data_IF_549695937634
#
_entry.id   IF_549695937634
#
_cell.length_a   1.000
_cell.length_b   1.000
_cell.length_c   1.000
_cell.angle_alpha   90.00
_cell.angle_beta   90.00
_cell.angle_gamma   90.00
#
_symmetry.space_group_name_H-M   'P 1'
#
loop_
_entity.id
_entity.type
_entity.pdbx_description
1 polymer ?
#
# COMPACT_ATOMS: atom_id res chain seq x y z
N UNK A 1 6.55 46.35 -42.00
CA UNK A 1 5.93 45.51 -40.92
C UNK A 1 5.98 45.55 -39.37
N UNK A 2 5.60 46.27 -38.85
CA UNK A 2 5.96 46.15 -37.39
C UNK A 2 4.96 44.81 -36.97
N UNK A 3 5.66 43.90 -36.06
CA UNK A 3 5.40 42.70 -35.58
C UNK A 3 4.93 43.62 -34.26
N UNK A 4 3.33 43.12 -34.09
CA UNK A 4 2.75 43.04 -32.79
C UNK A 4 3.15 42.30 -31.86
N UNK A 5 4.32 41.91 -31.00
CA UNK A 5 3.81 41.19 -29.42
C UNK A 5 2.85 40.89 -28.66
N UNK A 6 2.36 39.92 -29.41
CA UNK A 6 1.03 39.38 -27.82
C UNK A 6 1.47 38.55 -27.34
N UNK A 7 1.75 39.28 -25.85
CA UNK A 7 2.19 38.50 -24.99
C UNK A 7 0.98 37.23 -24.36
N UNK A 8 1.47 35.85 -24.62
CA UNK A 8 0.26 35.05 -23.89
C UNK A 8 0.26 35.28 -22.65
N UNK A 9 -1.09 34.99 -22.24
CA UNK A 9 -1.56 35.36 -20.98
C UNK A 9 -1.63 33.54 -20.31
N UNK A 10 -0.22 34.04 -19.30
CA UNK A 10 -0.09 33.10 -18.98
C UNK A 10 -0.94 33.06 -17.82
N UNK A 11 -1.78 31.89 -17.78
CA UNK A 11 -2.97 31.80 -17.23
C UNK A 11 -2.43 31.75 -15.34
N UNK A 12 -2.19 32.23 -14.41
CA UNK A 12 -1.31 32.22 -13.52
C UNK A 12 -2.65 31.51 -12.33
N UNK A 13 -1.91 30.36 -12.06
CA UNK A 13 -2.88 29.59 -11.33
C UNK A 13 -3.25 29.71 -10.40
N UNK A 14 -4.51 29.89 -9.69
CA UNK A 14 -5.48 30.79 -8.38
C UNK A 14 -4.46 30.11 -7.06
N UNK A 15 -3.59 30.91 -6.30
CA UNK A 15 -3.23 30.58 -5.11
C UNK A 15 -4.14 29.87 -4.33
N UNK A 16 -3.85 28.85 -3.53
CA UNK A 16 -4.78 28.04 -2.98
C UNK A 16 -4.96 28.79 -1.35
N UNK A 17 -6.32 28.62 -1.08
CA UNK A 17 -6.69 28.96 0.33
C UNK A 17 -6.16 28.71 1.58
N UNK A 18 -6.76 29.22 2.30
CA UNK A 18 -5.68 28.65 3.64
C UNK A 18 -6.10 27.22 4.22
N UNK A 19 -7.81 27.27 3.87
CA UNK A 19 -8.19 25.70 4.41
C UNK A 19 -7.86 24.97 3.61
N UNK A 20 -7.74 24.99 1.72
CA UNK A 20 -7.16 24.27 1.02
C UNK A 20 -5.90 23.52 1.62
N UNK A 21 -4.95 24.50 1.79
CA UNK A 21 -3.19 24.19 2.28
C UNK A 21 -3.83 23.03 3.10
N UNK A 22 -4.20 23.39 4.66
CA UNK A 22 -4.70 22.74 5.61
C UNK A 22 -4.91 21.36 5.30
N UNK A 23 -6.15 20.93 4.91
CA UNK A 23 -7.25 19.94 4.09
C UNK A 23 -5.88 19.00 3.05
N UNK A 24 -4.58 19.57 2.26
CA UNK A 24 -3.86 18.99 1.69
C UNK A 24 -3.01 18.35 2.81
N UNK A 25 -2.32 19.37 3.68
CA UNK A 25 -1.33 18.72 4.82
C UNK A 25 -1.89 18.08 5.77
N UNK A 26 -3.02 17.93 5.92
CA UNK A 26 -3.90 16.65 6.72
C UNK A 26 -4.12 15.35 6.40
N UNK A 27 -4.27 15.57 4.88
CA UNK A 27 -4.62 14.45 3.58
C UNK A 27 -3.05 13.85 3.53
N UNK A 28 -2.00 14.22 3.56
CA UNK A 28 -0.89 14.12 3.46
C UNK A 28 -0.51 13.21 4.48
N UNK A 29 -0.35 14.00 6.01
CA UNK A 29 -0.06 13.08 6.75
C UNK A 29 -0.37 11.88 7.19
N UNK A 30 -1.95 12.05 6.78
CA UNK A 30 -2.82 10.44 7.24
C UNK A 30 -2.33 9.51 5.62
N UNK A 31 -2.24 10.15 4.92
CA UNK A 31 -1.57 9.08 3.77
C UNK A 31 -0.12 8.27 4.37
N UNK A 32 0.55 9.08 4.93
CA UNK A 32 1.88 8.73 5.40
C UNK A 32 1.89 8.10 6.66
N UNK A 33 0.67 8.11 7.54
CA UNK A 33 0.46 7.11 8.45
C UNK A 33 -0.05 5.58 8.43
N UNK A 34 -0.58 5.76 7.42
CA UNK A 34 -1.41 4.88 7.04
C UNK A 34 -0.32 3.76 5.87
N UNK A 35 0.00 4.43 5.59
CA UNK A 35 1.50 3.60 4.82
C UNK A 35 2.60 3.20 5.41
N UNK A 36 3.04 4.29 6.54
CA UNK A 36 3.47 3.31 7.81
C UNK A 36 3.52 2.50 8.17
N UNK A 37 2.17 2.36 8.86
CA UNK A 37 0.79 0.71 9.42
C UNK A 37 1.16 0.09 8.28
N UNK A 38 0.80 0.19 6.82
CA UNK A 38 0.95 -0.93 6.73
C UNK A 38 2.44 -1.59 5.92
N UNK A 39 3.24 -0.81 5.56
CA UNK A 39 4.36 -1.62 5.51
C UNK A 39 5.40 -1.81 6.92
N UNK A 40 4.66 -1.69 7.97
CA UNK A 40 5.34 -2.17 9.41
C UNK A 40 4.54 -3.73 9.28
N UNK A 41 3.00 -3.88 9.03
CA UNK A 41 1.94 -5.07 8.86
C UNK A 41 2.83 -6.02 7.85
N UNK A 42 2.69 -5.63 6.82
CA UNK A 42 3.45 -6.39 5.85
C UNK A 42 4.60 -6.67 6.02
N UNK A 43 5.56 -6.43 6.66
CA UNK A 43 7.05 -6.26 6.82
C UNK A 43 7.21 -7.79 8.25
N UNK A 44 5.90 -7.18 9.04
CA UNK A 44 6.16 -8.30 10.35
C UNK A 44 5.66 -9.79 9.33
N UNK A 45 4.15 -9.54 8.57
CA UNK A 45 3.95 -10.66 8.15
C UNK A 45 4.62 -11.39 7.43
N UNK A 46 5.40 -11.17 6.40
CA UNK A 46 6.21 -11.14 4.97
C UNK A 46 7.92 -12.04 6.01
N UNK A 47 8.24 -11.06 6.70
CA UNK A 47 9.19 -12.06 7.65
C UNK A 47 8.92 -12.82 8.83
N UNK A 48 7.50 -13.11 9.40
CA UNK A 48 7.07 -14.45 10.10
C UNK A 48 6.90 -15.60 8.71
N UNK A 49 6.36 -15.25 7.65
CA UNK A 49 6.24 -16.26 7.08
C UNK A 49 8.01 -16.68 6.56
N UNK A 50 8.70 -16.10 6.63
CA UNK A 50 10.26 -16.79 6.42
C UNK A 50 10.84 -17.60 7.04
N UNK A 51 10.83 -17.05 8.71
CA UNK A 51 11.07 -17.20 9.54
C UNK A 51 10.22 -18.22 10.65
N UNK A 52 9.19 -18.04 10.71
CA UNK A 52 8.58 -18.89 11.65
C UNK A 52 8.49 -20.56 11.06
N UNK A 53 8.52 -21.40 12.00
CA UNK A 53 8.36 -22.89 11.83
C UNK A 53 6.37 -23.01 10.82
N UNK A 54 6.60 -23.35 10.05
CA UNK A 54 5.78 -23.91 9.51
C UNK A 54 4.47 -24.59 10.40
N UNK A 55 4.60 -25.45 11.04
CA UNK A 55 3.76 -26.01 12.43
C UNK A 55 3.31 -24.75 13.35
N UNK A 56 3.97 -23.56 13.42
CA UNK A 56 3.71 -22.51 13.78
C UNK A 56 2.14 -21.89 13.24
N UNK A 57 2.71 -21.15 11.47
CA UNK A 57 2.25 -20.95 10.52
C UNK A 57 0.71 -21.42 10.29
N UNK A 58 1.02 -22.56 10.71
CA UNK A 58 -0.63 -23.72 10.56
C UNK A 58 -1.43 -23.11 11.52
N UNK A 59 -0.91 -23.05 12.87
CA UNK A 59 -1.89 -23.20 14.01
C UNK A 59 -2.00 -21.59 13.69
N UNK A 60 -1.60 -20.96 13.69
CA UNK A 60 -1.68 -19.06 13.60
C UNK A 60 -2.57 -18.60 12.30
N UNK A 61 -2.93 -19.46 11.33
CA UNK A 61 -3.64 -18.96 10.36
C UNK A 61 -4.24 -20.05 9.32
N UNK A 62 -3.94 -21.20 9.63
CA UNK A 62 -4.61 -22.64 8.84
C UNK A 62 -4.39 -22.97 7.04
N UNK A 63 -4.65 -21.69 6.41
CA UNK A 63 -3.98 -22.25 5.22
C UNK A 63 -2.78 -22.61 4.69
N UNK A 64 -2.12 -22.17 5.40
CA UNK A 64 -0.57 -22.65 5.38
C UNK A 64 -0.73 -24.58 5.00
N UNK A 65 -1.53 -25.35 5.78
CA UNK A 65 -1.92 -26.45 5.29
C UNK A 65 -2.01 -26.85 4.22
N UNK A 66 -2.47 -26.04 3.14
CA UNK A 66 -3.30 -26.57 1.77
C UNK A 66 -1.91 -26.28 0.90
N UNK A 67 -1.00 -25.61 1.40
CA UNK A 67 0.14 -25.02 0.33
C UNK A 67 1.78 -25.64 0.69
N UNK A 68 2.22 -25.34 -0.30
CA UNK A 68 4.03 -26.20 -0.13
C UNK A 68 4.76 -25.37 0.94
N UNK A 69 5.84 -25.53 1.18
CA UNK A 69 6.56 -24.28 2.05
C UNK A 69 7.17 -23.56 1.64
N UNK A 70 7.67 -24.13 0.49
CA UNK A 70 8.39 -22.72 -0.61
C UNK A 70 7.34 -21.93 -1.25
N UNK A 71 6.11 -22.15 -1.71
CA UNK A 71 4.61 -21.52 -1.86
C UNK A 71 4.76 -20.27 -0.81
N UNK A 72 4.75 -20.76 0.80
CA UNK A 72 4.70 -19.52 1.46
C UNK A 72 5.58 -18.81 2.14
N UNK A 73 6.66 -19.44 2.00
CA UNK A 73 8.22 -18.60 2.24
C UNK A 73 8.53 -17.39 0.70
N UNK A 74 7.94 -18.17 -0.36
CA UNK A 74 8.01 -16.72 -1.13
C UNK A 74 7.04 -15.95 -1.18
N UNK A 75 5.85 -16.08 -0.66
CA UNK A 75 5.05 -15.25 -0.35
C UNK A 75 5.15 -14.38 0.36
N UNK A 76 5.78 -14.74 1.43
CA UNK A 76 6.48 -13.96 2.20
C UNK A 76 7.61 -12.79 2.00
N UNK A 77 8.41 -13.49 0.80
CA UNK A 77 9.36 -12.49 0.16
C UNK A 77 8.49 -11.49 -0.67
N UNK A 78 7.43 -11.88 -0.96
CA UNK A 78 6.34 -10.74 -2.37
C UNK A 78 6.07 -9.90 -1.37
N UNK A 79 5.41 -9.99 0.10
CA UNK A 79 5.23 -9.23 0.70
C UNK A 79 6.06 -8.47 1.19
N UNK A 80 7.36 -8.66 1.90
CA UNK A 80 8.29 -7.46 2.18
C UNK A 80 9.07 -6.81 0.96
N UNK A 81 8.80 -7.26 -0.49
CA UNK A 81 8.97 -6.65 -1.71
C UNK A 81 7.92 -5.57 -1.50
N UNK A 82 6.62 -5.84 -1.52
CA UNK A 82 5.45 -4.94 -1.88
C UNK A 82 5.68 -3.67 -0.66
N UNK A 83 6.16 -4.27 0.93
CA UNK A 83 5.87 -3.48 1.62
C UNK A 83 6.97 -2.44 1.84
N UNK A 84 8.47 -3.04 1.41
CA UNK A 84 9.20 -1.99 0.74
C UNK A 84 9.10 -1.23 -0.29
N UNK A 85 8.32 -1.21 -1.20
CA UNK A 85 7.50 -0.72 -2.09
C UNK A 85 6.98 0.57 -2.35
N UNK A 86 5.78 0.29 -1.23
CA UNK A 86 4.92 1.13 -0.77
C UNK A 86 5.80 2.69 -0.43
N UNK A 87 6.75 1.94 0.62
CA UNK A 87 8.16 3.38 1.02
C UNK A 87 8.95 3.94 0.00
N UNK A 88 8.64 3.07 -1.55
CA UNK A 88 9.75 3.89 -2.09
C UNK A 88 9.72 5.37 -2.24
N UNK A 89 8.93 6.01 -2.31
CA UNK A 89 8.68 7.68 -2.22
C UNK A 89 9.55 7.88 -1.22
N UNK A 90 9.82 7.78 -0.16
CA UNK A 90 11.03 8.22 0.44
C UNK A 90 12.07 8.61 -0.10
N UNK A 91 12.22 7.48 -0.81
CA UNK A 91 14.11 7.80 -1.44
C UNK A 91 13.59 8.70 -2.36
N UNK A 92 12.59 9.23 -3.25
CA UNK A 92 12.68 10.08 -4.04
C UNK A 92 11.26 9.75 -4.98
N UNK A 93 10.27 10.36 -4.61
CA UNK A 93 9.18 11.10 -5.18
C UNK A 93 8.70 10.80 -6.73
N UNK A 94 9.79 11.06 -7.83
CA UNK A 94 9.62 11.14 -9.17
C UNK A 94 9.74 9.52 -9.15
N UNK A 95 10.58 8.67 -8.77
CA UNK A 95 10.68 7.87 -8.83
C UNK A 95 10.09 6.43 -8.02
N UNK A 96 10.04 6.78 -6.80
CA UNK A 96 9.26 6.18 -6.10
C UNK A 96 7.56 6.17 -6.40
N UNK A 97 6.93 7.16 -6.78
CA UNK A 97 5.74 7.07 -6.99
C UNK A 97 5.27 5.81 -7.74
N UNK A 98 5.66 5.22 -9.09
CA UNK A 98 5.50 4.36 -9.61
C UNK A 98 5.52 3.47 -9.23
N UNK A 99 6.53 2.93 -8.33
CA UNK A 99 6.81 1.77 -7.62
C UNK A 99 6.02 1.69 -6.34
N UNK A 100 5.50 2.66 -5.62
CA UNK A 100 4.05 2.91 -4.37
C UNK A 100 3.10 2.31 -5.27
N UNK A 101 2.94 2.71 -6.39
CA UNK A 101 1.35 2.35 -7.23
C UNK A 101 1.08 0.97 -7.48
N UNK A 102 2.80 0.26 -8.25
CA UNK A 102 2.44 -1.01 -8.77
C UNK A 102 2.67 -1.59 -7.07
N UNK A 103 3.12 -1.60 -6.40
CA UNK A 103 3.46 -2.04 -4.92
C UNK A 103 1.78 -1.96 -4.34
N UNK A 104 0.96 -1.21 -3.76
CA UNK A 104 -0.57 -1.24 -3.25
C UNK A 104 -0.87 -1.58 -3.90
N UNK A 105 -1.18 -1.56 -5.60
CA UNK A 105 -1.67 -2.98 -6.13
C UNK A 105 -1.76 -3.98 -5.90
N UNK A 106 -0.35 -4.27 -5.73
CA UNK A 106 0.00 -5.95 -5.13
C UNK A 106 -0.31 -6.36 -3.60
N UNK A 107 -0.31 -5.41 -2.69
CA UNK A 107 -0.99 -5.55 -1.81
C UNK A 107 -2.89 -5.79 -1.97
N UNK A 108 -2.94 -4.95 -2.84
CA UNK A 108 -4.41 -5.02 -2.63
C UNK A 108 -5.00 -6.42 -3.26
N UNK A 109 -4.33 -6.56 -4.69
CA UNK A 109 -4.54 -8.14 -4.80
C UNK A 109 -4.44 -9.16 -3.93
N UNK A 110 -2.91 -9.18 -3.31
CA UNK A 110 -3.37 -10.09 -1.99
C UNK A 110 -4.11 -10.28 -0.74
N UNK A 111 -4.80 -8.69 -0.44
CA UNK A 111 -5.00 -8.87 0.80
C UNK A 111 -7.12 -9.33 0.29
N UNK A 112 -7.27 -8.98 -0.96
CA UNK A 112 -8.61 -9.52 -1.46
C UNK A 112 -8.47 -11.01 -1.66
N UNK A 113 -7.29 -11.69 -2.21
CA UNK A 113 -7.41 -13.10 -2.26
C UNK A 113 -7.63 -14.02 -0.34
N UNK A 114 -6.36 -13.33 0.44
CA UNK A 114 -6.39 -13.55 1.68
C UNK A 114 -7.54 -13.04 2.43
N UNK A 115 -8.46 -12.63 2.29
CA UNK A 115 -9.75 -12.06 2.80
C UNK A 115 -10.43 -13.57 2.00
N UNK A 116 -10.56 -13.78 0.78
CA UNK A 116 -11.16 -14.86 0.31
C UNK A 116 -11.51 -16.09 0.95
N UNK A 117 -9.95 -16.32 1.33
CA UNK A 117 -9.10 -17.51 2.38
C UNK A 117 -9.28 -18.03 3.09
N UNK A 118 -9.54 -16.56 4.31
CA UNK A 118 -9.88 -16.04 5.85
C UNK A 118 -11.41 -16.69 6.00
N UNK A 119 -12.54 -16.04 4.42
CA UNK A 119 -14.07 -16.50 4.49
C UNK A 119 -14.30 -17.56 4.47
N UNK A 120 -13.63 -18.12 3.57
CA UNK A 120 -13.72 -19.53 3.29
C UNK A 120 -13.21 -20.76 4.23
N UNK A 121 -12.20 -20.38 4.82
CA UNK A 121 -11.69 -20.87 6.24
C UNK A 121 -12.54 -20.60 7.14
N UNK A 122 -13.47 -19.62 7.62
CA UNK A 122 -14.06 -19.40 8.99
C UNK A 122 -13.31 -18.80 9.56
N UNK A 123 -12.05 -18.21 9.39
CA UNK A 123 -11.05 -18.00 10.28
C UNK A 123 -11.70 -16.04 9.86
N UNK A 124 -12.65 -15.65 10.45
CA UNK A 124 -13.43 -14.53 10.99
C UNK A 124 -12.47 -13.48 11.91
N UNK A 125 -11.35 -13.75 12.42
CA UNK A 125 -10.76 -12.86 13.02
C UNK A 125 -9.80 -12.28 11.78
N UNK A 126 -8.88 -13.31 11.00
CA UNK A 126 -7.83 -12.84 10.00
C UNK A 126 -8.99 -12.15 8.75
N UNK A 127 -10.17 -12.79 8.67
CA UNK A 127 -11.30 -12.00 7.74
C UNK A 127 -11.70 -10.62 8.23
N UNK A 128 -11.73 -9.95 8.83
CA UNK A 128 -11.58 -8.48 9.90
C UNK A 128 -10.06 -7.66 9.51
N UNK A 129 -9.11 -8.45 9.77
CA UNK A 129 -7.95 -7.75 9.66
C UNK A 129 -7.87 -7.66 8.07
N UNK A 130 -8.10 -7.90 7.19
CA UNK A 130 -7.65 -8.52 6.13
C UNK A 130 -8.74 -7.30 5.55
N UNK A 131 -9.75 -7.02 5.69
CA UNK A 131 -11.02 -5.71 5.48
C UNK A 131 -9.98 -4.32 5.94
N UNK A 132 -9.62 -4.65 7.13
CA UNK A 132 -9.10 -3.01 7.83
C UNK A 132 -8.18 -2.75 7.10
N UNK A 133 -6.94 -4.20 6.44
CA UNK A 133 -5.94 -3.64 5.84
C UNK A 133 -6.18 -3.05 4.04
N UNK A 134 -7.54 -3.69 3.27
CA UNK A 134 -8.01 -3.33 2.50
C UNK A 134 -8.63 -1.54 2.36
N UNK A 135 -8.96 -1.30 3.36
CA UNK A 135 -9.58 0.19 4.00
C UNK A 135 -8.48 0.80 3.93
N UNK A 136 -7.07 0.24 4.42
CA UNK A 136 -5.93 1.34 4.81
C UNK A 136 -4.92 1.56 3.40
N UNK A 137 -4.73 0.39 2.40
CA UNK A 137 -4.48 0.30 1.42
C UNK A 137 -5.30 0.50 0.47
N UNK A 138 -5.82 0.80 0.14
CA UNK A 138 -7.22 1.15 -1.30
C UNK A 138 -6.99 2.98 -0.74
N UNK A 139 -7.57 3.64 -0.20
CA UNK A 139 -6.77 5.50 -0.17
C UNK A 139 -5.30 5.40 -0.42
N UNK A 140 -4.27 4.79 -0.16
CA UNK A 140 -2.67 4.90 -0.69
C UNK A 140 -2.61 4.30 -1.79
N UNK A 141 -2.99 3.72 -2.47
CA UNK A 141 -3.40 3.47 -4.37
C UNK A 141 -3.84 4.79 -4.49
N UNK A 142 -5.10 5.02 -4.29
CA UNK A 142 -6.23 5.85 -5.01
C UNK A 142 -5.57 7.46 -4.74
N UNK A 143 -5.27 8.00 -3.42
CA UNK A 143 -5.60 9.43 -2.99
C UNK A 143 -3.83 9.93 -2.98
N UNK A 144 -2.94 9.17 -3.64
CA UNK A 144 -1.63 9.98 -3.55
C UNK A 144 -1.38 10.45 -5.33
N UNK A 145 -2.03 11.41 -5.27
CA UNK A 145 -2.24 12.44 -6.25
C UNK A 145 -0.98 13.23 -6.39
N UNK A 146 -0.29 13.24 -7.37
CA UNK A 146 0.88 14.62 -7.41
C UNK A 146 0.41 15.97 -7.07
#
# INVERSE_FOLDING_TARGET
MAATFTPASVSAARPLTARERTRATWRNLALWTLQGWLAMFFIAAGYGKLTEPMGNLIALMGWPALASENFVRGLGLVELVLALGVLAPLVSWRIGRPVLIVSAGGLLALETVMLGVHLLGADWGLAVVNVLLLAITAPVAWLRRA
#
